data_IF_148867616730
#
_entry.id   IF_148867616730
#
_cell.length_a   1.000
_cell.length_b   1.000
_cell.length_c   1.000
_cell.angle_alpha   90.00
_cell.angle_beta   90.00
_cell.angle_gamma   90.00
#
_symmetry.space_group_name_H-M   'P 1'
#
loop_
_entity.id
_entity.type
_entity.pdbx_description
1 polymer ?
#
# COMPACT_ATOMS: atom_id res chain seq x y z
N UNK A 1 15.97 -2.38 -18.22
CA UNK A 1 16.37 -1.52 -18.73
C UNK A 1 17.14 -0.64 -18.03
N UNK A 2 18.43 0.16 -17.55
CA UNK A 2 19.27 0.89 -16.75
C UNK A 2 17.74 2.10 -16.97
N UNK A 3 17.35 2.50 -15.58
CA UNK A 3 17.01 4.12 -15.43
C UNK A 3 17.57 4.85 -15.54
N UNK A 4 17.45 5.44 -16.87
CA UNK A 4 18.15 7.33 -17.15
C UNK A 4 17.21 8.25 -16.83
N UNK A 5 16.13 8.65 -16.46
CA UNK A 5 15.31 9.33 -16.75
C UNK A 5 15.73 10.70 -15.03
N UNK A 6 16.14 11.62 -15.88
CA UNK A 6 16.83 12.66 -15.19
C UNK A 6 15.47 13.81 -14.52
N UNK A 7 14.40 13.76 -15.53
CA UNK A 7 13.10 14.78 -15.15
C UNK A 7 11.98 14.08 -15.41
N UNK A 8 11.01 14.23 -15.23
CA UNK A 8 9.62 14.16 -15.20
C UNK A 8 9.11 14.21 -16.49
N UNK A 9 9.31 14.94 -17.74
CA UNK A 9 9.58 14.66 -19.10
C UNK A 9 10.28 13.54 -19.53
N UNK A 10 11.10 13.12 -19.26
CA UNK A 10 11.61 11.92 -19.89
C UNK A 10 11.11 10.55 -19.55
N UNK A 11 10.18 10.74 -18.55
CA UNK A 11 9.45 9.64 -18.27
C UNK A 11 8.28 9.29 -19.03
N UNK A 12 7.33 10.88 -18.63
CA UNK A 12 6.17 10.92 -19.90
C UNK A 12 6.28 12.54 -20.54
N UNK A 13 6.47 12.96 -21.54
CA UNK A 13 6.18 14.18 -22.13
C UNK A 13 5.41 15.09 -21.91
N UNK A 14 4.47 14.92 -21.01
CA UNK A 14 3.28 15.47 -20.95
C UNK A 14 3.54 16.15 -19.97
N UNK A 15 4.55 15.66 -18.64
CA UNK A 15 4.74 16.11 -17.39
C UNK A 15 5.91 16.86 -17.32
N UNK A 16 6.39 17.73 -16.45
CA UNK A 16 7.18 18.97 -16.02
C UNK A 16 8.18 18.17 -16.42
N UNK A 17 9.23 19.33 -17.07
CA UNK A 17 10.66 18.94 -16.82
C UNK A 17 11.35 19.77 -15.77
N UNK A 18 10.42 19.10 -14.69
CA UNK A 18 11.82 19.01 -13.45
C UNK A 18 12.37 17.79 -13.03
N UNK A 19 13.22 17.98 -12.33
CA UNK A 19 14.08 17.04 -11.64
C UNK A 19 13.60 16.39 -11.10
N UNK A 20 13.60 14.71 -11.57
CA UNK A 20 12.75 13.61 -10.64
C UNK A 20 13.49 13.87 -8.85
N UNK A 21 12.64 14.12 -7.71
CA UNK A 21 12.86 13.52 -6.61
C UNK A 21 11.78 12.85 -5.59
N UNK A 22 12.02 12.11 -5.04
CA UNK A 22 11.11 10.94 -4.30
C UNK A 22 11.69 11.39 -2.98
N UNK A 23 10.50 11.43 -2.20
CA UNK A 23 10.89 11.26 -0.99
C UNK A 23 10.14 9.90 -0.57
N UNK A 24 10.71 8.85 -0.11
CA UNK A 24 10.02 7.56 0.49
C UNK A 24 10.82 6.41 1.83
N UNK A 25 9.75 5.81 1.59
CA UNK A 25 10.32 4.78 2.95
C UNK A 25 11.10 4.31 2.85
N UNK A 26 11.79 3.94 3.80
CA UNK A 26 13.29 3.06 4.23
C UNK A 26 13.43 1.29 3.43
N UNK A 27 14.19 0.40 2.89
CA UNK A 27 13.83 -0.49 3.13
C UNK A 27 13.48 -1.48 3.98
N UNK A 28 13.18 -1.21 4.92
CA UNK A 28 12.50 -1.72 6.24
C UNK A 28 11.89 -1.41 6.62
N UNK A 29 10.96 -0.54 5.92
CA UNK A 29 9.28 -0.27 5.86
C UNK A 29 8.21 -0.84 5.31
N UNK A 30 7.28 -1.38 5.82
CA UNK A 30 6.20 -2.03 5.27
C UNK A 30 5.53 -1.35 4.11
N UNK A 31 5.60 0.27 4.14
CA UNK A 31 5.27 1.12 3.10
C UNK A 31 6.00 0.68 1.78
N UNK A 32 7.33 0.37 1.82
CA UNK A 32 7.70 -0.01 0.90
C UNK A 32 7.43 -0.82 -0.05
N UNK A 33 7.69 -1.98 0.72
CA UNK A 33 6.42 -3.16 0.37
C UNK A 33 5.62 -3.03 -0.13
N UNK A 34 4.79 -2.43 0.05
CA UNK A 34 3.61 -2.17 -0.32
C UNK A 34 3.49 -1.41 -1.56
N UNK A 35 4.55 -0.66 -1.97
CA UNK A 35 5.21 0.42 -2.84
C UNK A 35 5.43 -0.74 -3.82
N UNK A 36 6.67 -1.60 -3.76
CA UNK A 36 7.05 -3.04 -4.69
C UNK A 36 5.82 -3.86 -5.19
N UNK A 37 4.91 -4.31 -4.52
CA UNK A 37 3.98 -5.15 -4.38
C UNK A 37 3.27 -4.91 -5.56
N UNK A 38 2.44 -3.72 -5.01
CA UNK A 38 0.91 -3.10 -5.50
C UNK A 38 0.99 -1.79 -6.70
N UNK A 39 2.56 -1.29 -7.13
CA UNK A 39 2.66 -0.39 -8.06
C UNK A 39 3.81 -0.92 -8.58
N UNK A 40 5.33 -0.90 -8.23
CA UNK A 40 6.33 -0.98 -9.13
C UNK A 40 5.91 -2.49 -9.91
N UNK A 41 5.45 -4.04 -9.08
CA UNK A 41 5.81 -5.06 -10.17
C UNK A 41 4.52 -5.38 -11.03
N UNK A 42 3.18 -4.25 -10.25
CA UNK A 42 1.80 -4.09 -11.23
C UNK A 42 2.81 -3.48 -12.38
N UNK A 43 3.08 -2.34 -12.84
CA UNK A 43 3.85 -1.39 -14.07
C UNK A 43 4.75 -2.02 -14.43
N UNK A 44 5.40 -3.30 -13.77
CA UNK A 44 6.50 -3.88 -14.65
C UNK A 44 5.57 -4.90 -15.39
N UNK A 45 4.76 -5.43 -14.94
CA UNK A 45 3.87 -6.99 -15.36
C UNK A 45 3.24 -6.22 -16.80
N UNK A 46 3.25 -5.12 -17.10
CA UNK A 46 2.73 -4.30 -18.34
C UNK A 46 3.75 -4.52 -19.32
N UNK A 47 4.85 -4.48 -19.15
CA UNK A 47 5.91 -4.87 -20.11
C UNK A 47 6.13 -6.61 -20.67
N UNK A 48 5.69 -6.72 -22.17
CA UNK A 48 5.26 -8.72 -22.01
C UNK A 48 7.15 -8.92 -22.42
N UNK A 49 7.80 -8.17 -22.17
CA UNK A 49 9.76 -8.65 -21.79
C UNK A 49 9.81 -9.51 -20.67
N UNK A 50 8.91 -8.79 -19.43
CA UNK A 50 9.45 -8.95 -18.07
C UNK A 50 8.18 -10.54 -17.62
N UNK A 51 7.70 -11.07 -18.72
CA UNK A 51 7.42 -12.47 -18.59
C UNK A 51 8.19 -13.47 -18.71
N UNK A 52 8.76 -13.56 -19.69
CA UNK A 52 9.74 -13.98 -20.28
C UNK A 52 11.39 -13.90 -19.61
N UNK A 53 11.55 -13.00 -18.37
CA UNK A 53 12.49 -12.29 -17.35
C UNK A 53 12.20 -13.02 -16.76
N UNK A 54 10.70 -13.18 -16.06
CA UNK A 54 10.39 -13.82 -14.34
C UNK A 54 11.01 -15.34 -14.67
N UNK A 55 10.39 -15.66 -15.67
CA UNK A 55 10.36 -17.98 -16.19
C UNK A 55 12.03 -17.95 -16.55
N UNK A 56 12.55 -16.94 -16.81
CA UNK A 56 14.16 -17.15 -16.89
C UNK A 56 15.13 -17.05 -16.22
N UNK A 57 14.92 -15.70 -15.27
CA UNK A 57 15.35 -15.39 -14.36
C UNK A 57 14.83 -14.71 -13.08
N UNK A 58 14.68 -15.33 -12.20
CA UNK A 58 13.72 -14.89 -11.02
C UNK A 58 14.16 -13.61 -10.20
N UNK A 59 15.15 -13.80 -9.87
CA UNK A 59 16.10 -13.02 -8.85
C UNK A 59 16.42 -11.41 -9.57
N UNK A 60 16.41 -11.56 -11.57
CA UNK A 60 16.66 -10.25 -12.30
C UNK A 60 15.65 -9.92 -12.16
N UNK A 61 14.46 -10.48 -12.52
CA UNK A 61 13.12 -9.63 -12.97
C UNK A 61 12.78 -9.40 -11.16
N UNK A 62 13.04 -9.33 -10.34
CA UNK A 62 12.78 -9.04 -9.02
C UNK A 62 13.29 -7.67 -8.34
N UNK A 63 14.89 -7.90 -9.03
CA UNK A 63 15.92 -6.87 -9.36
C UNK A 63 14.88 -5.49 -10.16
N UNK A 64 14.89 -6.00 -11.20
CA UNK A 64 14.20 -5.03 -12.38
C UNK A 64 12.86 -4.74 -11.66
N UNK A 65 12.24 -5.04 -11.69
CA UNK A 65 10.94 -4.96 -11.03
C UNK A 65 10.22 -4.33 -9.91
N UNK A 66 11.23 -4.36 -8.66
CA UNK A 66 11.28 -4.32 -7.04
C UNK A 66 11.72 -3.07 -6.79
N UNK A 67 13.35 -2.72 -6.75
CA UNK A 67 14.08 -2.05 -6.84
C UNK A 67 13.75 -0.84 -7.19
N UNK A 68 14.39 0.43 -5.99
CA UNK A 68 13.81 1.72 -6.69
C UNK A 68 15.68 2.41 -6.96
N UNK A 69 15.56 3.30 -7.77
CA UNK A 69 16.93 4.26 -8.10
C UNK A 69 17.30 4.22 -6.63
N UNK A 70 18.71 4.08 -6.77
CA UNK A 70 19.86 4.72 -5.92
C UNK A 70 20.82 5.65 -6.19
N UNK A 71 20.76 6.40 -7.01
CA UNK A 71 21.47 7.72 -7.90
C UNK A 71 21.06 9.16 -6.72
N UNK A 72 20.09 8.87 -5.92
CA UNK A 72 19.76 10.14 -5.48
C UNK A 72 18.38 11.02 -5.26
N UNK A 73 18.06 10.25 -6.68
CA UNK A 73 16.42 10.91 -7.03
C UNK A 73 15.19 10.22 -6.60
N UNK A 74 15.77 9.31 -5.66
CA UNK A 74 14.45 8.69 -4.77
C UNK A 74 15.70 9.03 -3.44
N UNK A 75 15.15 9.19 -2.23
CA UNK A 75 16.04 9.43 -1.05
C UNK A 75 14.88 8.56 0.06
N UNK A 76 15.49 7.63 0.24
CA UNK A 76 14.85 6.59 1.93
C UNK A 76 14.75 8.16 2.94
N UNK A 77 13.54 7.86 3.72
CA UNK A 77 13.39 8.52 4.78
C UNK A 77 13.19 7.20 5.83
N UNK A 78 13.09 8.27 7.14
CA UNK A 78 13.24 7.15 8.10
C UNK A 78 11.66 6.84 8.35
N UNK A 79 11.35 5.70 9.53
CA UNK A 79 9.97 5.16 9.61
C UNK A 79 8.83 6.62 10.02
N UNK A 80 9.67 7.24 9.98
CA UNK A 80 8.32 8.69 10.29
C UNK A 80 7.73 9.17 9.15
N UNK A 81 6.71 8.47 8.50
CA UNK A 81 6.04 9.63 6.87
C UNK A 81 5.71 10.75 7.07
N UNK A 82 4.99 11.75 8.89
CA UNK A 82 5.27 12.37 8.95
C UNK A 82 6.76 13.86 8.21
N UNK A 83 7.63 13.20 8.17
CA UNK A 83 8.93 13.57 7.40
C UNK A 83 8.61 13.83 6.42
N UNK A 84 8.19 13.09 5.94
CA UNK A 84 7.47 13.09 4.23
C UNK A 84 6.71 14.13 3.86
N UNK A 85 5.52 14.33 4.60
CA UNK A 85 5.03 15.63 4.28
C UNK A 85 5.78 17.05 4.47
N UNK A 86 6.38 16.95 5.50
CA UNK A 86 7.14 18.15 5.63
C UNK A 86 8.29 18.59 4.99
N UNK A 87 9.11 17.57 4.12
CA UNK A 87 9.69 17.75 2.59
C UNK A 87 9.06 18.23 1.61
N UNK A 88 8.05 17.43 1.67
CA UNK A 88 7.27 18.27 0.38
C UNK A 88 6.41 19.78 0.85
N UNK A 89 5.98 19.85 1.43
CA UNK A 89 5.66 21.05 1.66
C UNK A 89 6.76 22.11 1.63
N UNK A 90 7.61 21.77 2.12
CA UNK A 90 9.21 22.66 1.51
C UNK A 90 9.64 22.58 0.33
N UNK A 91 9.42 21.42 -0.38
CA UNK A 91 9.22 21.74 -1.32
C UNK A 91 8.39 20.75 -2.74
N UNK A 92 7.73 21.68 -3.12
CA UNK A 92 6.50 21.27 -4.12
C UNK A 92 6.41 20.59 -5.49
N UNK A 93 8.07 21.14 -5.48
CA UNK A 93 8.49 19.90 -7.13
C UNK A 93 8.49 18.40 -6.80
N UNK A 94 8.63 17.92 -5.05
CA UNK A 94 8.89 16.29 -5.03
C UNK A 94 7.79 15.61 -4.85
N UNK A 95 7.93 14.18 -5.14
CA UNK A 95 7.05 13.58 -4.84
C UNK A 95 7.04 12.59 -3.43
N UNK A 96 6.15 12.37 -2.81
CA UNK A 96 5.87 11.34 -1.46
C UNK A 96 5.19 9.78 -1.60
N UNK A 97 5.89 9.25 -0.83
CA UNK A 97 5.40 7.54 -0.88
C UNK A 97 5.44 7.99 0.49
N UNK A 98 4.07 7.48 0.81
CA UNK A 98 3.71 7.42 2.64
C UNK A 98 2.19 6.65 2.76
N UNK A 99 1.84 6.07 4.02
CA UNK A 99 -0.02 5.74 4.31
C UNK A 99 -0.84 6.96 3.39
N UNK A 100 -2.03 6.40 3.74
CA UNK A 100 -3.28 7.72 3.19
C UNK A 100 -3.68 8.47 4.48
N UNK A 101 -3.39 7.82 5.81
CA UNK A 101 -3.86 8.29 6.83
C UNK A 101 -2.84 10.08 7.03
N UNK A 102 -1.83 10.04 6.44
CA UNK A 102 -0.75 11.08 6.60
C UNK A 102 -1.31 12.36 5.20
N UNK A 103 -2.24 11.49 4.55
CA UNK A 103 -2.27 12.30 3.26
C UNK A 103 -3.91 12.80 3.71
N UNK A 104 -4.37 12.32 4.33
CA UNK A 104 -6.17 12.47 4.61
C UNK A 104 -5.90 13.67 5.92
N UNK A 105 -4.77 13.58 6.99
CA UNK A 105 -4.08 14.43 7.82
C UNK A 105 -4.19 15.36 7.42
N UNK A 106 -3.05 15.80 6.23
CA UNK A 106 -2.81 17.39 5.92
C UNK A 106 -3.01 17.37 4.43
N UNK A 107 -4.58 17.37 4.16
CA UNK A 107 -5.24 18.06 3.12
C UNK A 107 -5.26 19.38 2.53
N UNK A 108 -4.54 19.94 3.84
CA UNK A 108 -4.39 21.28 3.50
C UNK A 108 -3.21 21.95 3.22
N UNK A 109 -1.69 21.10 3.22
CA UNK A 109 -0.52 21.11 2.52
C UNK A 109 0.06 20.22 1.64
N UNK A 110 -0.56 19.02 1.54
CA UNK A 110 -0.17 18.49 0.12
C UNK A 110 -1.64 17.48 -0.30
N UNK A 111 -1.15 17.06 -1.74
CA UNK A 111 -2.45 16.70 -2.47
C UNK A 111 -2.02 15.38 -2.91
N UNK A 112 -3.26 14.34 -3.01
CA UNK A 112 -3.05 13.01 -3.58
C UNK A 112 -2.57 12.73 -4.94
N UNK A 113 -2.06 12.12 -5.90
CA UNK A 113 -1.80 12.11 -6.90
C UNK A 113 -2.46 11.01 -7.48
N UNK A 114 -3.49 10.69 -8.24
CA UNK A 114 -4.39 9.90 -8.99
C UNK A 114 -3.37 8.76 -9.61
N UNK A 115 -3.98 8.01 -9.66
CA UNK A 115 -3.41 6.50 -10.30
C UNK A 115 -4.57 6.34 -11.32
N UNK A 116 -4.28 5.85 -12.66
CA UNK A 116 -5.13 5.72 -13.30
C UNK A 116 -6.44 6.25 -13.47
N UNK A 117 -6.09 7.79 -13.29
CA UNK A 117 -7.74 8.90 -13.19
C UNK A 117 -8.26 8.50 -12.33
N UNK A 118 -7.84 7.61 -11.21
CA UNK A 118 -8.59 7.33 -10.08
C UNK A 118 -7.50 7.96 -8.49
N UNK A 119 -8.47 8.89 -8.18
CA UNK A 119 -8.06 9.51 -6.99
C UNK A 119 -7.68 8.62 -5.93
N UNK A 120 -6.98 9.49 -4.47
CA UNK A 120 -6.42 8.39 -3.13
C UNK A 120 -7.84 8.99 -2.41
N UNK A 121 -9.09 8.70 -2.63
CA UNK A 121 -9.66 8.87 -1.78
C UNK A 121 -10.19 7.58 -0.35
N UNK A 122 -10.74 8.29 0.27
CA UNK A 122 -11.13 6.94 1.31
C UNK A 122 -11.96 6.23 0.63
N UNK A 123 -13.03 6.64 -0.08
CA UNK A 123 -13.82 5.63 -0.68
C UNK A 123 -13.43 5.11 -2.06
N UNK A 124 -12.49 5.22 -2.63
CA UNK A 124 -11.99 4.60 -3.67
C UNK A 124 -10.92 3.26 -3.03
N UNK A 125 -10.26 3.84 -1.71
CA UNK A 125 -9.08 2.97 -1.21
C UNK A 125 -10.32 1.74 -0.46
N UNK A 126 -11.22 2.31 -0.11
CA UNK A 126 -12.32 1.32 0.71
C UNK A 126 -12.50 0.32 -0.18
N UNK A 127 -13.22 0.67 -1.14
CA UNK A 127 -13.47 -0.24 -2.16
C UNK A 127 -12.73 -0.76 -3.50
N UNK A 128 -11.34 -0.89 -3.61
CA UNK A 128 -10.17 -1.47 -3.97
C UNK A 128 -10.39 -0.72 -5.42
N UNK A 129 -10.64 0.74 -5.82
CA UNK A 129 -11.13 1.25 -6.94
C UNK A 129 -9.29 1.54 -7.33
N UNK A 130 -8.86 2.52 -5.68
CA UNK A 130 -7.46 3.20 -5.99
C UNK A 130 -6.52 1.70 -5.90
N UNK A 131 -5.72 1.96 -6.73
CA UNK A 131 -4.71 0.08 -7.32
C UNK A 131 -3.30 0.47 -6.40
N UNK A 132 -3.22 1.36 -5.18
CA UNK A 132 -2.27 1.36 -3.72
C UNK A 132 -3.01 0.69 -2.56
N UNK A 133 -4.03 0.20 -2.53
CA UNK A 133 -4.70 -0.52 -1.77
C UNK A 133 -4.55 -2.03 -1.48
N UNK A 134 -4.17 -2.45 -0.19
CA UNK A 134 -4.99 -3.89 0.20
C UNK A 134 -5.28 -4.39 1.38
N UNK A 135 -6.17 -5.33 0.95
CA UNK A 135 -6.67 -5.98 1.95
C UNK A 135 -5.38 -6.61 3.75
N UNK A 136 -5.95 -6.14 4.89
CA UNK A 136 -5.26 -6.96 5.83
C UNK A 136 -5.97 -8.01 6.53
N UNK A 137 -5.59 -9.25 6.55
CA UNK A 137 -6.04 -10.33 6.99
C UNK A 137 -5.59 -10.73 8.42
N UNK A 138 -6.43 -11.06 9.01
CA UNK A 138 -5.95 -12.10 10.28
C UNK A 138 -7.08 -13.17 9.91
N UNK A 139 -5.17 -14.24 10.08
CA UNK A 139 -6.01 -15.93 9.93
C UNK A 139 -6.10 -16.50 11.45
N UNK A 140 -6.81 -17.26 11.40
CA UNK A 140 -7.06 -18.29 12.63
C UNK A 140 -7.15 -19.84 12.32
N UNK A 141 -6.63 -20.55 12.77
CA UNK A 141 -6.58 -21.93 12.74
C UNK A 141 -8.38 -22.10 13.63
N UNK A 142 -9.10 -22.73 13.02
CA UNK A 142 -10.55 -23.02 13.96
C UNK A 142 -9.92 -24.44 15.31
N UNK A 143 -9.19 -24.80 14.91
CA UNK A 143 -8.88 -26.31 16.04
C UNK A 143 -8.40 -25.50 16.98
N UNK A 144 -7.91 -24.02 17.38
CA UNK A 144 -6.92 -23.66 18.24
C UNK A 144 -7.83 -22.73 19.22
N UNK A 145 -9.39 -22.45 18.35
CA UNK A 145 -10.45 -21.73 19.53
C UNK A 145 -11.01 -22.25 20.74
N UNK A 146 -10.64 -23.69 20.88
CA UNK A 146 -11.24 -23.92 22.20
C UNK A 146 -9.71 -24.49 23.18
N UNK A 147 -8.32 -24.48 22.52
CA UNK A 147 -7.19 -25.08 22.66
C UNK A 147 -6.17 -24.20 23.39
N UNK A 148 -6.47 -22.77 22.95
CA UNK A 148 -6.12 -21.45 23.44
C UNK A 148 -6.83 -20.87 24.36
N UNK A 149 -6.94 -20.51 25.64
CA UNK A 149 -7.74 -19.67 26.29
C UNK A 149 -7.59 -18.24 25.64
N UNK A 150 -8.91 -17.46 26.03
CA UNK A 150 -8.52 -16.08 25.26
C UNK A 150 -8.82 -15.69 24.28
N UNK A 151 -8.32 -16.69 22.78
CA UNK A 151 -8.30 -16.43 21.83
C UNK A 151 -9.98 -16.20 20.90
N UNK A 152 -11.11 -16.67 21.46
CA UNK A 152 -11.93 -16.14 21.18
C UNK A 152 -12.63 -15.38 20.87
N UNK A 153 -12.17 -14.33 22.77
CA UNK A 153 -12.33 -12.71 22.89
C UNK A 153 -11.63 -12.22 22.20
N UNK A 154 -10.26 -12.48 22.01
CA UNK A 154 -9.27 -11.93 21.27
C UNK A 154 -9.85 -11.61 19.93
N UNK A 155 -10.53 -12.09 19.26
CA UNK A 155 -11.42 -11.75 17.70
C UNK A 155 -12.36 -11.36 18.42
N UNK A 156 -13.32 -11.65 19.33
CA UNK A 156 -14.04 -10.78 19.56
C UNK A 156 -13.91 -9.11 19.36
N UNK A 157 -12.55 -8.95 19.62
CA UNK A 157 -11.99 -7.48 20.15
C UNK A 157 -11.82 -6.60 18.76
N UNK A 158 -11.19 -8.06 18.15
CA UNK A 158 -10.78 -7.52 16.33
C UNK A 158 -12.17 -6.87 15.81
N UNK A 159 -13.42 -7.73 16.05
CA UNK A 159 -14.71 -7.36 15.28
C UNK A 159 -15.24 -5.94 15.80
N UNK A 160 -14.81 -5.51 17.05
CA UNK A 160 -15.20 -3.95 17.60
C UNK A 160 -14.05 -3.35 17.02
N UNK A 161 -13.06 -3.68 16.42
CA UNK A 161 -11.66 -2.41 15.91
C UNK A 161 -11.93 -2.25 14.38
N UNK A 162 -12.62 -2.75 13.73
CA UNK A 162 -12.42 -2.28 11.98
C UNK A 162 -13.69 -1.25 11.30
N UNK A 163 -14.60 -1.30 12.33
CA UNK A 163 -15.78 0.12 11.97
C UNK A 163 -15.23 1.26 11.75
N UNK A 164 -15.16 1.76 10.96
CA UNK A 164 -15.14 3.29 10.68
C UNK A 164 -15.20 4.11 11.75
N UNK A 165 -15.86 3.73 13.31
CA UNK A 165 -15.12 4.47 13.99
C UNK A 165 -14.47 4.01 15.15
N UNK A 166 -14.10 2.49 14.77
CA UNK A 166 -13.75 1.54 15.47
C UNK A 166 -12.10 1.93 15.64
N UNK A 167 -11.17 1.72 16.56
CA UNK A 167 -9.54 1.57 17.18
C UNK A 167 -8.87 1.50 16.25
N UNK A 168 -9.05 0.70 14.66
CA UNK A 168 -8.46 0.69 13.80
C UNK A 168 -8.40 2.27 12.71
N UNK A 169 -9.69 2.54 12.41
CA UNK A 169 -9.67 3.89 12.14
C UNK A 169 -8.94 5.04 12.59
N UNK A 170 -8.81 5.29 13.78
CA UNK A 170 -8.14 6.19 14.64
C UNK A 170 -6.64 6.36 14.91
N UNK A 171 -6.22 5.01 14.16
CA UNK A 171 -4.57 5.01 14.28
C UNK A 171 -4.30 4.90 12.30
N UNK A 172 -5.16 5.40 11.47
CA UNK A 172 -4.97 5.33 10.05
C UNK A 172 -5.69 4.40 9.15
N UNK A 173 -5.95 3.46 10.02
CA UNK A 173 -6.63 2.37 8.64
C UNK A 173 -7.84 2.49 7.78
N UNK A 174 -8.05 2.38 6.78
CA UNK A 174 -9.36 2.29 6.34
C UNK A 174 -10.28 1.20 6.63
N UNK A 175 -11.05 1.74 6.46
CA UNK A 175 -12.45 0.58 7.50
C UNK A 175 -12.77 0.09 6.22
N UNK A 176 -13.46 -1.09 6.18
CA UNK A 176 -13.97 -1.63 5.29
C UNK A 176 -15.75 -1.30 4.65
N UNK A 177 -15.90 -1.37 3.58
CA UNK A 177 -17.15 -1.57 3.34
C UNK A 177 -18.14 -2.54 4.36
N UNK A 178 -19.30 -1.81 4.35
CA UNK A 178 -20.42 -2.30 5.59
C UNK A 178 -20.51 -3.65 5.26
N UNK A 179 -20.51 -4.48 4.05
CA UNK A 179 -21.08 -5.45 3.77
C UNK A 179 -20.07 -6.56 4.06
N UNK A 180 -18.49 -6.00 3.02
CA UNK A 180 -16.97 -6.34 3.71
C UNK A 180 -16.94 -6.77 5.31
N UNK A 181 -17.49 -5.62 6.32
CA UNK A 181 -16.94 -5.65 7.47
C UNK A 181 -18.29 -6.99 8.18
N UNK A 182 -19.41 -6.91 7.64
CA UNK A 182 -20.32 -7.89 8.10
C UNK A 182 -20.34 -9.24 7.76
N UNK A 183 -19.17 -9.15 6.63
CA UNK A 183 -19.42 -10.75 6.02
C UNK A 183 -17.84 -11.21 7.03
N UNK A 184 -17.04 -10.39 7.71
CA UNK A 184 -15.36 -10.53 8.59
C UNK A 184 -16.19 -10.80 9.90
N UNK A 185 -16.78 -10.08 10.48
CA UNK A 185 -17.92 -10.43 11.80
C UNK A 185 -18.51 -11.53 11.70
N UNK A 186 -19.54 -11.82 10.94
CA UNK A 186 -19.96 -13.52 10.82
C UNK A 186 -18.81 -14.33 10.73
N UNK A 187 -18.03 -14.28 9.68
CA UNK A 187 -16.83 -15.45 10.42
C UNK A 187 -15.92 -15.71 11.08
N UNK A 188 -15.94 -14.20 11.87
CA UNK A 188 -15.06 -14.22 12.97
C UNK A 188 -16.08 -14.55 14.65
N UNK A 189 -17.40 -14.34 14.03
CA UNK A 189 -17.85 -14.76 15.26
C UNK A 189 -18.39 -16.22 15.28
N UNK A 190 -18.86 -16.94 14.14
CA UNK A 190 -19.53 -17.90 13.87
C UNK A 190 -18.48 -19.20 13.31
N UNK A 191 -17.43 -18.93 13.66
CA UNK A 191 -16.19 -19.69 13.07
C UNK A 191 -16.26 -20.35 11.98
N UNK A 192 -16.95 -19.36 10.91
CA UNK A 192 -16.37 -19.99 9.33
C UNK A 192 -15.55 -20.99 8.57
N UNK A 193 -15.10 -21.96 8.59
CA UNK A 193 -13.76 -22.00 8.33
C UNK A 193 -13.97 -21.67 6.67
N UNK A 194 -12.99 -21.29 6.31
CA UNK A 194 -12.07 -20.72 5.14
C UNK A 194 -11.77 -21.83 3.85
N UNK A 195 -12.12 -21.80 2.76
CA UNK A 195 -11.37 -22.69 1.78
C UNK A 195 -10.34 -22.41 1.48
N UNK A 196 -9.80 -23.31 0.46
CA UNK A 196 -8.28 -23.27 0.14
C UNK A 196 -8.30 -21.83 -1.14
N UNK A 197 -9.06 -21.57 -1.81
CA UNK A 197 -9.61 -20.43 -2.92
C UNK A 197 -10.03 -18.82 -2.50
N UNK A 198 -10.20 -19.21 -0.27
CA UNK A 198 -10.44 -18.09 -0.20
C UNK A 198 -9.57 -17.08 0.95
N UNK A 199 -8.29 -18.14 0.73
CA UNK A 199 -6.79 -17.53 1.19
C UNK A 199 -6.31 -16.79 0.42
N UNK A 200 -5.85 -15.76 0.84
CA UNK A 200 -4.93 -14.39 -0.05
C UNK A 200 -3.43 -14.54 0.40
#
# INVERSE_FOLDING_TARGET
KEQTAKTWADVDPSLPADPILVYGPPSTSGTRDALKELVLEVGCKADPAMAALKESDEDKYDQVCTEVRGDGAYVDQGEQDNLIVQKIENNPKAVGVFGYSYLEENLDKVQGLPMNGVEPTYANISDFSYPGARPLFVYVKKAHLDAIPGLKEYLAEWVKSWSKGGPLAKIGLVANPEDAAAKATDAATNFTTLKGDELK
#
